data_IF_337936539582
#
_entry.id   IF_337936539582
#
_cell.length_a   1.000
_cell.length_b   1.000
_cell.length_c   1.000
_cell.angle_alpha   90.00
_cell.angle_beta   90.00
_cell.angle_gamma   90.00
#
_symmetry.space_group_name_H-M   'P 1'
#
loop_
_entity.id
_entity.type
_entity.pdbx_description
1 polymer ?
#
# COMPACT_ATOMS: atom_id res chain seq x y z
N UNK A 1 27.45 -3.49 -11.80
CA UNK A 1 26.52 -3.67 -11.31
C UNK A 1 26.00 -2.56 -10.04
N UNK A 2 25.40 -1.62 -10.36
CA UNK A 2 24.82 -0.65 -9.09
C UNK A 2 23.89 -1.51 -7.82
N UNK A 3 24.76 -1.36 -7.06
CA UNK A 3 23.93 -2.11 -5.64
C UNK A 3 23.05 -0.85 -5.13
N UNK A 4 21.46 -1.63 -5.50
CA UNK A 4 20.24 -0.94 -5.48
C UNK A 4 20.67 -0.70 -3.26
N UNK A 5 20.73 0.25 -3.49
CA UNK A 5 20.24 0.28 -1.38
C UNK A 5 19.24 0.43 -1.33
N UNK A 6 18.77 -0.57 -0.73
CA UNK A 6 16.99 -0.80 -0.12
C UNK A 6 17.08 -0.36 1.22
N UNK A 7 16.59 0.97 1.59
CA UNK A 7 16.76 0.94 3.27
C UNK A 7 15.82 0.48 4.07
N UNK A 8 16.38 0.27 5.15
CA UNK A 8 16.18 -0.61 5.94
C UNK A 8 14.81 0.47 7.08
N UNK A 9 15.40 1.16 7.51
CA UNK A 9 14.03 2.18 8.14
C UNK A 9 12.73 2.13 7.13
N UNK A 10 11.58 1.77 7.75
CA UNK A 10 10.01 1.27 7.66
C UNK A 10 9.70 2.90 6.40
N UNK A 11 9.96 4.22 7.25
CA UNK A 11 9.65 5.14 6.32
C UNK A 11 10.06 5.55 5.00
N UNK A 12 11.43 5.50 5.11
CA UNK A 12 12.83 5.62 4.08
C UNK A 12 12.46 4.44 3.14
N UNK A 13 12.07 3.45 3.68
CA UNK A 13 11.69 2.37 2.41
C UNK A 13 10.42 2.45 1.33
N UNK A 14 9.66 2.77 2.39
CA UNK A 14 7.75 3.32 1.63
C UNK A 14 8.41 4.68 0.78
N UNK A 15 9.16 5.41 1.30
CA UNK A 15 9.33 6.47 0.23
C UNK A 15 10.46 6.03 -1.03
N UNK A 16 10.87 5.12 -0.76
CA UNK A 16 11.65 4.69 -1.94
C UNK A 16 11.02 3.75 -2.82
N UNK A 17 9.92 3.33 -2.24
CA UNK A 17 9.02 1.99 -2.96
C UNK A 17 8.26 3.38 -3.96
N UNK A 18 7.64 4.10 -3.00
CA UNK A 18 7.15 4.78 -3.53
C UNK A 18 7.34 5.88 -5.15
N UNK A 19 8.95 6.13 -4.90
CA UNK A 19 10.30 6.90 -6.11
C UNK A 19 10.12 5.75 -7.08
N UNK A 20 10.34 4.44 -6.38
CA UNK A 20 10.31 3.85 -7.40
C UNK A 20 8.97 3.30 -8.55
N UNK A 21 7.83 3.55 -7.71
CA UNK A 21 6.46 2.88 -8.78
C UNK A 21 5.71 4.20 -8.36
N UNK A 22 5.70 4.86 -10.00
CA UNK A 22 4.83 5.68 -10.32
C UNK A 22 3.29 5.79 -9.44
N UNK A 23 3.15 4.28 -9.86
CA UNK A 23 1.97 3.93 -9.43
C UNK A 23 0.79 4.25 -8.06
N UNK A 24 2.33 3.40 -7.52
CA UNK A 24 2.02 3.12 -5.74
C UNK A 24 2.19 4.36 -5.53
N UNK A 25 3.28 5.54 -5.88
CA UNK A 25 2.84 6.95 -5.37
C UNK A 25 1.54 7.49 -5.60
N UNK A 26 0.86 7.25 -6.76
CA UNK A 26 -0.27 7.67 -7.48
C UNK A 26 -1.22 7.62 -6.61
N UNK A 27 -1.11 6.39 -5.99
CA UNK A 27 -2.22 5.49 -5.40
C UNK A 27 -2.25 6.34 -3.56
N UNK A 28 -1.32 6.21 -3.13
CA UNK A 28 -1.04 6.22 -1.89
C UNK A 28 -1.38 7.93 -1.80
N UNK A 29 -0.95 8.69 -2.67
CA UNK A 29 -1.18 10.11 -2.68
C UNK A 29 -3.02 10.62 -2.67
N UNK A 30 -3.80 9.65 -3.63
CA UNK A 30 -4.77 9.73 -3.60
C UNK A 30 -5.56 9.56 -1.99
N UNK A 31 -4.62 8.89 -0.81
CA UNK A 31 -5.56 8.33 0.44
C UNK A 31 -4.61 9.92 1.46
N UNK A 32 -3.14 10.04 1.19
CA UNK A 32 -2.68 10.99 2.16
C UNK A 32 -2.44 12.06 1.54
N UNK A 33 -2.82 12.65 0.41
CA UNK A 33 -2.23 13.46 -0.39
C UNK A 33 -0.72 13.54 -0.76
N UNK A 34 -0.06 14.97 -0.69
CA UNK A 34 1.01 14.99 -1.67
C UNK A 34 2.14 14.33 -0.57
N UNK A 35 2.95 13.19 -0.46
CA UNK A 35 3.29 12.64 0.10
C UNK A 35 5.14 13.09 0.57
N UNK A 36 5.71 14.15 -0.55
CA UNK A 36 6.62 14.80 -0.20
C UNK A 36 6.31 16.05 0.67
N UNK A 37 5.10 16.37 0.88
CA UNK A 37 4.86 17.35 1.65
C UNK A 37 4.60 16.86 3.44
N UNK A 38 4.58 15.02 3.47
CA UNK A 38 4.38 14.84 4.48
C UNK A 38 5.08 13.26 5.07
N UNK A 39 5.41 13.73 6.33
CA UNK A 39 5.98 12.85 6.71
C UNK A 39 5.91 11.48 7.57
N UNK A 40 4.24 11.77 7.78
CA UNK A 40 3.55 10.75 8.62
C UNK A 40 2.75 10.36 7.50
N UNK A 41 2.83 10.22 6.04
CA UNK A 41 2.26 9.85 5.03
C UNK A 41 1.64 8.14 5.15
N UNK A 42 2.62 7.13 5.85
CA UNK A 42 2.74 5.86 6.03
C UNK A 42 1.42 5.75 7.09
N UNK A 43 2.12 6.32 7.96
CA UNK A 43 0.89 6.32 9.19
C UNK A 43 -0.53 6.22 8.85
N UNK A 44 -0.69 7.89 8.02
CA UNK A 44 -2.42 7.90 7.49
C UNK A 44 -3.02 6.96 6.57
N UNK A 45 -1.93 5.93 5.52
CA UNK A 45 -2.21 5.50 4.67
C UNK A 45 -2.46 3.91 5.95
N UNK A 46 -1.69 3.30 7.03
CA UNK A 46 -1.74 2.41 7.45
C UNK A 46 -3.05 2.63 8.28
N UNK A 47 -3.44 3.26 8.40
CA UNK A 47 -4.98 3.84 9.68
C UNK A 47 -6.02 3.64 8.38
N UNK A 48 -5.64 4.42 7.62
CA UNK A 48 -6.51 4.54 6.35
C UNK A 48 -7.64 2.66 5.62
N UNK A 49 -6.49 2.02 6.05
CA UNK A 49 -6.47 0.72 5.75
C UNK A 49 -7.62 -0.43 6.97
N UNK A 50 -6.48 -0.16 8.35
CA UNK A 50 -6.95 -0.59 9.42
C UNK A 50 -8.99 -0.16 9.49
N UNK A 51 -9.06 1.33 9.36
CA UNK A 51 -10.39 1.84 9.57
C UNK A 51 -11.24 1.42 8.64
N UNK A 52 -10.80 0.94 7.52
CA UNK A 52 -11.87 0.68 6.12
C UNK A 52 -12.82 -0.99 6.84
N UNK A 53 -12.31 -1.42 7.74
CA UNK A 53 -12.93 -3.01 7.51
C UNK A 53 -14.01 -2.07 9.09
N UNK A 54 -12.91 -1.58 10.00
CA UNK A 54 -14.21 -0.53 10.65
C UNK A 54 -15.23 -0.32 10.65
N UNK A 55 -15.50 0.61 9.06
CA UNK A 55 -16.51 1.17 8.52
C UNK A 55 -17.43 0.60 8.21
N UNK A 56 -17.28 -0.60 7.25
CA UNK A 56 -17.72 -1.85 6.99
C UNK A 56 -18.74 -2.41 7.75
N UNK A 57 -18.31 -2.75 9.33
CA UNK A 57 -18.74 -3.25 10.24
C UNK A 57 -19.57 -2.46 10.91
N UNK A 58 -19.12 -0.60 11.17
CA UNK A 58 -20.01 -0.24 11.41
C UNK A 58 -21.25 -0.03 10.66
N UNK A 59 -21.18 -0.32 9.39
CA UNK A 59 -22.46 0.27 8.58
C UNK A 59 -23.74 -1.32 8.41
N UNK A 60 -22.77 -2.48 9.00
CA UNK A 60 -23.77 -3.62 9.36
C UNK A 60 -24.39 -3.30 10.12
N UNK A 61 -23.67 -3.02 11.44
CA UNK A 61 -24.17 -2.69 12.74
C UNK A 61 -25.43 -1.06 12.55
N UNK A 62 -25.33 -0.41 11.51
CA UNK A 62 -25.99 0.81 11.57
C UNK A 62 -27.37 0.14 10.84
N UNK A 63 -27.42 -0.71 9.93
CA UNK A 63 -28.39 -1.09 9.44
C UNK A 63 -29.20 -2.11 9.94
N UNK A 64 -28.46 -2.71 11.21
CA UNK A 64 -29.33 -3.68 12.10
C UNK A 64 -30.32 -3.29 12.67
N UNK A 65 -29.88 -2.25 13.13
CA UNK A 65 -30.79 -1.26 13.83
C UNK A 65 -30.52 -0.65 13.61
N UNK A 66 -30.84 -0.05 12.38
CA UNK A 66 -31.82 1.06 11.52
C UNK A 66 -32.01 0.37 10.14
N UNK A 67 -32.86 -0.51 9.56
CA UNK A 67 -33.07 -0.95 8.92
C UNK A 67 -33.27 0.07 7.21
N UNK A 68 -32.46 -0.57 5.92
CA UNK A 68 -32.34 0.89 4.89
C UNK A 68 -33.97 0.72 4.68
N UNK A 69 -34.44 1.98 4.46
CA UNK A 69 -35.95 2.41 3.86
C UNK A 69 -36.07 2.07 2.26
N UNK A 70 -37.11 1.45 1.62
CA UNK A 70 -37.50 1.34 0.26
C UNK A 70 -37.14 2.28 -0.87
N UNK A 71 -37.45 3.88 0.23
CA UNK A 71 -37.84 5.20 -1.00
C UNK A 71 -36.25 5.86 -1.04
N UNK A 72 -36.17 6.54 -2.35
CA UNK A 72 -34.87 6.70 -2.28
C UNK A 72 -34.90 7.58 -1.54
N UNK A 73 -35.53 8.78 -1.14
CA UNK A 73 -35.60 10.01 -0.43
C UNK A 73 -35.07 9.69 1.08
N UNK A 74 -36.04 9.08 1.48
CA UNK A 74 -35.46 8.36 2.79
C UNK A 74 -34.18 7.81 2.58
N UNK A 75 -34.11 6.85 1.86
CA UNK A 75 -32.53 6.57 1.72
C UNK A 75 -31.49 6.75 2.24
N UNK A 76 -31.75 8.62 1.49
CA UNK A 76 -30.49 9.68 1.46
C UNK A 76 -30.84 10.00 2.92
N UNK A 77 -31.21 10.13 3.43
CA UNK A 77 -31.70 10.86 4.69
C UNK A 77 -30.87 10.16 5.57
N UNK A 78 -31.20 8.36 5.73
CA UNK A 78 -30.84 7.53 6.81
C UNK A 78 -29.61 7.42 6.28
N UNK A 79 -28.87 7.28 5.00
CA UNK A 79 -27.28 7.19 4.59
C UNK A 79 -26.68 8.43 5.23
N UNK A 80 -27.14 9.72 5.47
CA UNK A 80 -26.42 10.95 5.59
C UNK A 80 -26.85 10.67 7.34
N UNK A 81 -27.34 10.25 8.13
CA UNK A 81 -27.08 9.48 9.65
C UNK A 81 -26.35 8.53 9.99
N UNK A 82 -26.11 7.45 9.05
CA UNK A 82 -25.34 6.71 9.27
C UNK A 82 -23.30 6.84 9.64
N UNK A 83 -22.75 5.77 9.88
CA UNK A 83 -21.29 6.36 10.07
C UNK A 83 -20.70 6.95 8.84
N UNK A 84 -19.77 7.57 9.29
CA UNK A 84 -19.01 8.94 8.67
C UNK A 84 -17.78 8.32 8.73
N UNK A 85 -17.54 8.04 7.77
CA UNK A 85 -15.94 7.39 7.14
C UNK A 85 -15.09 8.65 7.16
N UNK A 86 -13.52 8.90 7.55
CA UNK A 86 -12.43 9.83 7.18
C UNK A 86 -12.72 10.05 5.44
N UNK A 87 -12.12 11.27 5.16
CA UNK A 87 -11.89 11.32 3.95
C UNK A 87 -10.86 10.30 2.92
N UNK A 88 -9.77 9.97 4.01
CA UNK A 88 -8.47 8.80 3.79
C UNK A 88 -9.53 7.30 3.82
N UNK A 89 -10.60 7.04 4.61
CA UNK A 89 -10.67 5.59 4.43
C UNK A 89 -12.00 5.85 3.14
N UNK A 90 -12.36 6.94 3.17
CA UNK A 90 -13.11 7.34 1.74
C UNK A 90 -12.46 6.51 0.64
N UNK A 91 -11.64 7.36 0.24
CA UNK A 91 -10.26 7.47 -0.93
C UNK A 91 -10.34 6.16 -0.87
N UNK A 92 -9.81 5.09 0.25
CA UNK A 92 -9.71 3.88 -0.13
C UNK A 92 -10.57 3.21 -0.25
N UNK A 93 -11.80 2.95 0.45
CA UNK A 93 -12.98 2.16 -0.31
C UNK A 93 -13.34 2.62 -1.44
N UNK A 94 -13.72 3.12 -2.10
CA UNK A 94 -13.62 3.43 -3.93
C UNK A 94 -12.41 2.96 -4.70
N UNK A 95 -11.22 2.75 -3.96
CA UNK A 95 -10.68 1.88 -4.80
C UNK A 95 -11.12 0.24 -5.71
N UNK A 96 -10.44 0.09 -6.40
CA UNK A 96 -11.06 -1.07 -7.08
C UNK A 96 -10.17 -2.84 -6.31
N UNK A 97 -10.50 -3.44 -6.53
CA UNK A 97 -9.84 -4.36 -5.58
C UNK A 97 -8.08 -4.84 -5.52
N UNK A 98 -7.77 -4.66 -6.74
CA UNK A 98 -6.29 -4.48 -6.93
C UNK A 98 -5.43 -3.61 -6.19
N UNK A 99 -6.46 -2.09 -6.12
CA UNK A 99 -5.46 -0.78 -5.61
C UNK A 99 -5.42 -0.83 -4.42
N UNK A 100 -6.67 -1.58 -3.78
CA UNK A 100 -6.36 -2.13 -2.15
C UNK A 100 -5.90 -3.29 -2.17
N UNK A 101 -5.68 -4.12 -2.86
CA UNK A 101 -4.24 -5.02 -2.60
C UNK A 101 -2.93 -4.60 -2.72
N UNK A 102 -2.85 -3.93 -3.58
CA UNK A 102 -1.50 -3.22 -3.42
C UNK A 102 -1.47 -2.02 -2.10
N UNK A 103 -1.99 -1.38 -2.23
CA UNK A 103 -2.45 -0.41 -0.74
C UNK A 103 -1.73 -1.16 0.66
N UNK A 104 -2.67 -2.22 0.90
CA UNK A 104 -2.39 -2.87 1.99
C UNK A 104 -1.20 -3.50 1.70
N UNK A 105 -0.26 -3.89 0.79
CA UNK A 105 0.79 -4.27 0.82
C UNK A 105 1.48 -3.02 1.15
N UNK A 106 1.87 -2.25 1.01
CA UNK A 106 2.06 -0.66 1.07
C UNK A 106 2.35 -0.32 2.51
N UNK A 107 0.91 -0.47 2.94
CA UNK A 107 0.56 -0.46 4.35
C UNK A 107 1.14 -1.19 5.08
N UNK A 108 1.82 -2.33 5.26
CA UNK A 108 2.46 -3.29 6.33
C UNK A 108 3.53 -2.99 6.35
N UNK A 109 4.47 -1.73 5.61
CA UNK A 109 5.98 -1.40 5.98
C UNK A 109 5.42 -0.63 6.75
N UNK A 110 4.54 0.51 7.35
CA UNK A 110 3.84 1.05 8.49
C UNK A 110 3.51 0.29 9.39
N UNK A 111 3.37 -0.81 9.47
CA UNK A 111 2.87 -1.80 11.20
C UNK A 111 2.19 -2.99 10.36
N UNK A 112 1.70 -3.16 11.74
CA UNK A 112 -0.05 -4.28 11.44
C UNK A 112 -0.60 -3.99 10.62
N UNK A 113 -0.36 -4.66 9.41
CA UNK A 113 -2.36 -4.65 8.65
C UNK A 113 -2.38 -6.31 8.09
N UNK A 114 -3.58 -6.07 7.32
CA UNK A 114 -4.11 -7.60 7.53
C UNK A 114 -3.81 -8.10 5.89
N UNK A 115 -3.27 -8.43 5.56
CA UNK A 115 -2.84 -8.31 4.12
C UNK A 115 -2.35 -10.49 3.99
N UNK A 116 -2.40 -10.94 2.57
CA UNK A 116 -1.92 -12.02 2.01
C UNK A 116 -1.50 -12.40 0.39
N UNK A 117 -0.43 -12.87 0.49
CA UNK A 117 0.35 -13.26 -0.84
C UNK A 117 -0.46 -13.23 -1.71
N UNK A 118 -1.93 -13.63 -1.62
CA UNK A 118 -3.01 -13.97 -2.54
C UNK A 118 -3.24 -12.50 -3.18
N UNK A 119 -3.12 -11.81 -2.38
CA UNK A 119 -3.58 -10.54 -2.99
C UNK A 119 -3.29 -9.69 -3.72
N UNK A 120 -1.86 -10.15 -3.88
CA UNK A 120 -1.21 -9.55 -5.10
C UNK A 120 -1.53 -9.76 -6.50
N UNK A 121 -2.14 -8.84 -7.48
CA UNK A 121 -2.14 -9.05 -8.59
C UNK A 121 -0.72 -9.68 -9.26
N UNK A 122 -0.58 -10.69 -10.00
CA UNK A 122 0.22 -10.80 -10.56
C UNK A 122 0.89 -10.57 -12.12
N UNK A 123 0.00 -9.69 -12.46
CA UNK A 123 0.23 -8.78 -13.66
C UNK A 123 1.72 -8.00 -13.50
N UNK A 124 2.69 -8.05 -14.13
CA UNK A 124 3.89 -7.07 -14.44
C UNK A 124 3.85 -5.99 -13.77
N UNK A 125 2.90 -5.14 -12.92
CA UNK A 125 3.12 -4.03 -12.08
C UNK A 125 3.21 -4.41 -11.09
N UNK A 126 2.30 -5.47 -10.26
CA UNK A 126 2.66 -6.22 -8.96
C UNK A 126 3.10 -6.85 -8.84
N UNK A 127 3.73 -7.91 -9.59
CA UNK A 127 4.96 -8.71 -9.56
C UNK A 127 6.43 -7.65 -9.37
N UNK A 128 6.22 -6.31 -9.93
CA UNK A 128 7.08 -5.46 -10.14
C UNK A 128 7.58 -4.60 -8.47
N UNK A 129 6.35 -4.67 -8.10
CA UNK A 129 5.91 -3.64 -6.61
C UNK A 129 6.54 -4.96 -5.66
N UNK A 130 5.95 -6.63 -5.53
CA UNK A 130 6.03 -7.33 -4.88
C UNK A 130 7.62 -7.70 -4.55
N UNK A 131 8.71 -7.72 -5.99
CA UNK A 131 9.96 -7.97 -5.33
C UNK A 131 10.49 -6.79 -5.05
N UNK A 132 10.16 -5.46 -5.03
CA UNK A 132 10.82 -4.52 -4.62
C UNK A 132 10.03 -4.67 -3.00
N UNK A 133 8.87 -4.74 -2.95
CA UNK A 133 8.94 -4.98 -1.24
C UNK A 133 9.46 -5.81 -0.29
N UNK A 134 9.77 -7.25 -1.04
CA UNK A 134 10.41 -8.20 -0.89
C UNK A 134 11.64 -8.39 -0.59
N UNK A 135 12.13 -7.31 -1.54
CA UNK A 135 13.96 -6.90 -0.98
C UNK A 135 14.18 -5.88 0.39
N UNK A 136 12.86 -5.46 0.33
CA UNK A 136 12.85 -3.94 1.67
C UNK A 136 12.44 -5.04 2.98
N UNK A 137 11.70 -5.99 2.92
CA UNK A 137 11.39 -6.77 3.96
C UNK A 137 12.70 -7.84 4.44
N UNK A 138 13.30 -8.33 3.68
CA UNK A 138 14.88 -9.17 3.49
C UNK A 138 16.02 -7.82 3.70
N UNK A 139 16.14 -6.76 3.42
CA UNK A 139 16.88 -5.40 4.08
C UNK A 139 16.18 -5.85 5.58
N UNK A 140 15.58 -5.73 6.40
CA UNK A 140 14.90 -5.42 7.54
C UNK A 140 14.73 -7.37 8.57
N UNK A 141 15.40 -7.82 7.66
CA UNK A 141 15.65 -9.24 8.71
C UNK A 141 16.91 -9.30 9.45
N UNK A 142 16.65 -10.05 10.73
CA UNK A 142 18.36 -10.02 11.65
C UNK A 142 18.65 -10.81 10.70
N UNK A 143 20.30 -10.50 10.67
CA UNK A 143 21.35 -10.92 9.72
C UNK A 143 21.80 -12.40 10.06
N UNK A 144 21.42 -12.26 11.56
CA UNK A 144 22.01 -14.05 12.41
C UNK A 144 20.99 -14.67 12.03
N UNK A 145 19.69 -14.54 11.81
CA UNK A 145 18.88 -15.98 11.64
C UNK A 145 18.83 -15.65 9.98
N UNK A 146 19.04 -15.01 9.36
CA UNK A 146 18.94 -14.76 7.64
C UNK A 146 20.68 -14.30 7.31
N UNK A 147 21.14 -15.30 7.43
CA UNK A 147 22.35 -14.25 6.70
C UNK A 147 22.68 -14.46 5.01
N UNK A 148 23.10 -13.53 4.51
CA UNK A 148 22.98 -12.78 3.03
C UNK A 148 23.89 -13.59 2.15
N UNK A 149 24.37 -14.65 2.44
CA UNK A 149 25.01 -15.26 1.79
C UNK A 149 23.93 -16.75 1.04
N UNK A 150 22.83 -16.76 0.99
CA UNK A 150 21.66 -17.57 1.03
C UNK A 150 20.98 -16.60 0.01
N UNK A 151 21.11 -15.36 -0.40
CA UNK A 151 19.83 -14.58 -0.48
C UNK A 151 20.64 -13.32 -1.88
N UNK A 152 21.89 -13.22 -1.89
CA UNK A 152 22.04 -12.87 -3.46
C UNK A 152 21.79 -12.99 -4.34
N UNK A 153 21.91 -14.09 -5.01
CA UNK A 153 20.71 -14.94 -6.09
C UNK A 153 19.15 -14.28 -6.06
N UNK A 154 18.42 -14.28 -4.69
CA UNK A 154 17.38 -14.08 -4.76
C UNK A 154 16.91 -12.55 -5.26
N UNK A 155 17.68 -11.12 -4.49
CA UNK A 155 17.70 -10.24 -4.41
C UNK A 155 18.15 -9.40 -5.99
N UNK A 156 19.17 -10.43 -6.87
CA UNK A 156 19.23 -10.13 -8.12
C UNK A 156 18.47 -10.28 -8.98
N UNK A 157 17.83 -11.69 -8.68
CA UNK A 157 16.50 -11.83 -9.80
C UNK A 157 15.45 -11.37 -9.42
N UNK A 158 15.27 -11.12 -8.25
CA UNK A 158 14.06 -9.93 -7.88
C UNK A 158 14.33 -8.39 -8.60
N UNK A 159 15.42 -7.85 -9.09
CA UNK A 159 16.36 -6.84 -8.91
C UNK A 159 15.81 -6.45 -10.28
N UNK A 160 16.16 -7.44 -11.42
CA UNK A 160 16.25 -7.97 -12.86
C UNK A 160 14.67 -8.29 -12.83
N UNK A 161 13.67 -8.61 -12.37
CA UNK A 161 12.25 -8.61 -12.85
C UNK A 161 11.83 -7.08 -12.25
N UNK A 162 12.19 -6.55 -11.69
CA UNK A 162 11.91 -5.29 -11.75
C UNK A 162 12.03 -4.13 -12.79
N UNK A 163 13.53 -4.60 -13.09
CA UNK A 163 14.11 -3.34 -13.87
C UNK A 163 13.76 -3.54 -15.62
N UNK A 164 13.58 -5.22 -15.97
CA UNK A 164 12.80 -5.41 -17.25
C UNK A 164 11.63 -4.99 -16.76
N UNK A 165 10.87 -4.71 -15.79
CA UNK A 165 9.56 -4.50 -16.14
C UNK A 165 9.07 -3.01 -16.07
N UNK A 166 10.21 -2.41 -15.30
CA UNK A 166 9.89 -0.68 -15.16
C UNK A 166 10.54 -0.07 -16.39
N UNK A 167 11.56 -0.46 -17.30
CA UNK A 167 12.59 -0.60 -17.60
C UNK A 167 13.44 -0.18 -17.61
N UNK A 168 14.98 0.22 -17.58
CA UNK A 168 15.95 0.92 -16.82
C UNK A 168 15.93 2.28 -16.16
N UNK A 169 15.67 2.22 -15.16
CA UNK A 169 15.33 3.37 -14.29
C UNK A 169 16.45 4.85 -15.09
N UNK A 170 15.59 6.00 -15.53
CA UNK A 170 16.23 6.99 -16.06
C UNK A 170 17.62 7.05 -15.19
N UNK A 171 18.84 7.66 -15.71
CA UNK A 171 20.07 7.53 -15.41
C UNK A 171 19.84 8.97 -14.48
N UNK A 172 19.69 9.25 -13.38
CA UNK A 172 20.06 10.57 -12.62
C UNK A 172 20.76 11.68 -13.87
N UNK A 173 20.26 12.51 -13.79
CA UNK A 173 20.99 13.62 -14.40
C UNK A 173 21.42 14.56 -13.54
N UNK A 174 22.65 14.57 -13.20
CA UNK A 174 23.27 15.12 -12.33
C UNK A 174 23.25 17.22 -13.16
N UNK A 175 22.50 17.68 -12.02
CA UNK A 175 22.91 19.08 -12.19
C UNK A 175 23.50 19.64 -10.81
#
# INVERSE_FOLDING_TARGET
>A
MTVIEVPADPYAAADWLATQHRWVRQLVERIAGPIDRREDWLDVLTQAVNDSDGDGAAWVEYERRHPAPDDDAAFWEWHAQGPQASPQVRAFGVMSSGEKNLIRLVATLGGRVAWSPADVSFDQRGAAVLADWLAIVHAQLPVWLYPAASDDALIARLAAVSDATNGEGSPAVPR
#
